data_IF_557289710753
#
_entry.id   IF_557289710753
#
_cell.length_a   1.000
_cell.length_b   1.000
_cell.length_c   1.000
_cell.angle_alpha   90.00
_cell.angle_beta   90.00
_cell.angle_gamma   90.00
#
_symmetry.space_group_name_H-M   'P 1'
#
loop_
_entity.id
_entity.type
_entity.pdbx_description
1 polymer ?
#
# COMPACT_ATOMS: atom_id res chain seq x y z
N UNK A 1 -39.69 -29.19 14.38
CA UNK A 1 -38.83 -28.96 13.03
C UNK A 1 -38.28 -27.79 13.29
N UNK A 2 -38.55 -26.34 13.71
CA UNK A 2 -37.93 -25.34 13.51
C UNK A 2 -36.20 -25.03 14.43
N UNK A 3 -36.51 -25.95 15.50
CA UNK A 3 -34.94 -25.95 16.50
C UNK A 3 -33.77 -26.25 16.09
N UNK A 4 -34.14 -27.54 15.30
CA UNK A 4 -32.65 -28.30 14.82
C UNK A 4 -32.12 -27.66 13.33
N UNK A 5 -32.91 -26.78 12.45
CA UNK A 5 -32.24 -25.47 11.91
C UNK A 5 -31.78 -24.45 11.94
N UNK A 6 -32.01 -23.88 13.46
CA UNK A 6 -31.60 -22.61 14.15
C UNK A 6 -30.19 -23.38 14.88
N UNK A 7 -30.18 -24.58 15.53
CA UNK A 7 -28.63 -24.91 15.76
C UNK A 7 -27.81 -25.13 14.85
N UNK A 8 -27.96 -25.84 13.72
CA UNK A 8 -27.05 -26.25 12.46
C UNK A 8 -26.94 -24.84 11.61
N UNK A 9 -27.44 -23.72 11.57
CA UNK A 9 -26.81 -22.68 11.52
C UNK A 9 -25.84 -21.66 12.49
N UNK A 10 -26.35 -21.75 13.86
CA UNK A 10 -25.23 -21.23 14.53
C UNK A 10 -24.14 -22.34 14.88
N UNK A 11 -23.77 -23.46 14.69
CA UNK A 11 -22.83 -24.57 14.34
C UNK A 11 -21.96 -23.73 13.05
N UNK A 12 -22.50 -24.28 12.20
CA UNK A 12 -22.11 -22.99 10.53
C UNK A 12 -21.57 -22.27 11.03
N UNK A 13 -22.07 -20.95 11.38
CA UNK A 13 -21.82 -19.66 11.78
C UNK A 13 -20.45 -19.61 12.29
N UNK A 14 -20.68 -20.43 13.50
CA UNK A 14 -19.43 -20.44 14.61
C UNK A 14 -18.01 -21.24 14.02
N UNK A 15 -18.10 -22.13 13.31
CA UNK A 15 -17.18 -22.96 12.79
C UNK A 15 -16.38 -22.35 11.26
N UNK A 16 -16.98 -21.50 10.55
CA UNK A 16 -16.75 -20.51 9.49
C UNK A 16 -15.82 -19.34 10.51
N UNK A 17 -16.72 -18.86 11.26
CA UNK A 17 -15.68 -17.81 12.10
C UNK A 17 -14.03 -17.94 12.75
N UNK A 18 -14.26 -19.37 13.24
CA UNK A 18 -12.73 -20.39 13.77
C UNK A 18 -12.13 -20.62 12.56
N UNK A 19 -12.17 -20.61 11.82
CA UNK A 19 -11.56 -20.60 10.16
C UNK A 19 -10.76 -19.34 9.13
N UNK A 20 -11.23 -18.43 9.94
CA UNK A 20 -10.79 -17.06 8.99
C UNK A 20 -9.43 -16.71 9.29
N UNK A 21 -8.40 -17.09 8.56
CA UNK A 21 -7.06 -16.71 9.06
C UNK A 21 -7.50 -15.48 9.18
N UNK A 22 -6.84 -14.79 10.59
CA UNK A 22 -6.84 -13.73 10.75
C UNK A 22 -5.13 -13.17 10.05
N UNK A 23 -5.10 -13.08 8.76
CA UNK A 23 -4.67 -11.93 8.60
C UNK A 23 -3.64 -10.70 9.04
N UNK A 24 -3.56 -10.79 10.49
CA UNK A 24 -3.13 -9.49 10.35
C UNK A 24 -1.86 -9.46 10.66
N UNK A 25 -1.34 -9.18 9.23
CA UNK A 25 0.12 -8.62 8.56
C UNK A 25 0.54 -7.97 10.17
N UNK A 26 1.02 -7.48 10.98
CA UNK A 26 1.53 -7.13 12.38
C UNK A 26 1.59 -5.72 11.92
N UNK A 27 1.57 -5.17 12.48
CA UNK A 27 1.10 -3.13 11.72
C UNK A 27 2.67 -2.89 12.29
N UNK A 28 3.68 -2.61 11.21
CA UNK A 28 5.00 -2.82 11.36
C UNK A 28 4.79 -1.08 11.80
N UNK A 29 5.66 -0.17 12.39
CA UNK A 29 5.79 0.90 12.93
C UNK A 29 7.00 1.98 11.96
N UNK A 30 6.04 2.46 11.11
CA UNK A 30 7.08 3.33 10.29
C UNK A 30 7.78 4.15 10.61
N UNK A 31 6.99 5.23 11.68
CA UNK A 31 7.84 6.07 11.72
C UNK A 31 6.45 7.02 12.80
N UNK A 32 6.96 8.25 12.89
CA UNK A 32 6.30 9.52 14.41
C UNK A 32 6.32 10.32 13.40
N UNK A 33 4.64 10.99 13.76
CA UNK A 33 4.08 12.42 13.02
C UNK A 33 4.94 13.35 13.49
N UNK A 34 6.15 13.96 13.51
CA UNK A 34 6.68 15.70 14.49
C UNK A 34 5.77 16.91 14.62
N UNK A 35 4.84 17.12 13.22
CA UNK A 35 4.07 18.04 13.21
C UNK A 35 3.13 18.09 12.21
N UNK A 36 1.76 18.08 12.94
CA UNK A 36 0.50 18.08 11.62
C UNK A 36 0.04 19.46 12.02
N UNK A 37 -0.39 20.18 10.80
CA UNK A 37 -1.45 21.47 10.80
C UNK A 37 -2.21 21.38 9.64
N UNK A 38 -3.79 21.13 9.86
CA UNK A 38 -4.98 21.00 9.03
C UNK A 38 -4.51 19.51 8.31
N UNK A 39 -3.49 18.71 8.96
CA UNK A 39 -3.12 17.14 8.61
C UNK A 39 -4.69 16.01 9.21
N UNK A 40 -4.32 15.16 8.00
CA UNK A 40 -5.05 14.08 8.99
C UNK A 40 -4.65 12.74 8.36
N UNK A 41 -4.12 11.70 9.40
CA UNK A 41 -4.03 10.06 8.62
C UNK A 41 -5.43 9.62 9.13
N UNK A 42 -5.52 8.53 7.74
CA UNK A 42 -6.56 7.81 7.64
C UNK A 42 -8.55 8.33 8.09
N UNK A 43 -8.24 10.15 7.22
CA UNK A 43 -9.42 10.88 8.18
C UNK A 43 -9.10 11.46 9.35
N UNK A 44 -8.96 10.58 10.40
CA UNK A 44 -8.53 11.66 11.96
C UNK A 44 -7.72 12.62 11.74
N UNK A 45 -7.46 13.59 12.23
CA UNK A 45 -7.09 14.59 12.82
C UNK A 45 -5.52 14.08 13.77
N UNK A 46 -4.46 14.56 13.31
CA UNK A 46 -3.65 13.96 13.55
C UNK A 46 -2.29 15.32 14.21
N UNK A 47 -1.55 14.87 15.16
CA UNK A 47 -0.83 15.71 16.12
C UNK A 47 0.72 15.12 16.19
N UNK A 48 1.39 15.90 16.65
CA UNK A 48 2.61 15.82 16.81
C UNK A 48 2.65 14.28 18.08
N UNK A 49 4.18 13.18 17.88
CA UNK A 49 3.93 11.87 18.53
C UNK A 49 2.97 10.61 17.97
N UNK A 50 2.13 10.90 17.00
CA UNK A 50 1.17 9.95 16.40
C UNK A 50 2.07 9.17 16.08
N UNK A 51 1.92 7.59 16.16
CA UNK A 51 2.50 6.95 15.36
C UNK A 51 1.98 6.43 13.72
N UNK A 52 2.83 6.01 12.48
CA UNK A 52 2.51 5.78 11.52
C UNK A 52 3.38 4.77 10.99
N UNK A 53 2.27 3.86 10.39
CA UNK A 53 1.77 2.17 9.76
C UNK A 53 1.89 2.54 8.26
N UNK A 54 2.67 0.74 7.62
CA UNK A 54 1.99 0.58 6.54
C UNK A 54 0.71 0.92 6.13
N UNK A 55 0.47 1.12 5.04
CA UNK A 55 -1.04 1.35 4.51
C UNK A 55 -1.40 2.84 5.21
N UNK A 56 -0.89 3.49 6.17
CA UNK A 56 -1.63 5.11 6.12
C UNK A 56 -2.05 5.68 5.41
N UNK A 57 -2.78 6.69 5.01
CA UNK A 57 -2.91 7.66 3.75
C UNK A 57 -2.76 8.81 4.98
N UNK A 58 -1.58 9.66 4.50
CA UNK A 58 -1.36 10.71 4.39
C UNK A 58 -1.98 11.88 3.83
N UNK A 59 -2.88 13.07 4.87
CA UNK A 59 -3.53 13.91 3.95
C UNK A 59 -3.16 15.41 4.56
N UNK A 60 -2.97 16.52 3.89
CA UNK A 60 -3.19 17.96 4.49
C UNK A 60 -4.05 18.61 3.67
N UNK A 61 -5.11 19.67 4.02
CA UNK A 61 -6.09 20.39 3.75
C UNK A 61 -5.39 21.98 3.64
N UNK A 62 -6.17 23.00 2.67
CA UNK A 62 -5.71 24.06 2.82
C UNK A 62 -4.80 24.77 4.07
N UNK A 63 -3.78 25.46 3.95
CA UNK A 63 -2.89 25.55 4.91
C UNK A 63 -2.15 24.90 5.75
N UNK A 64 -2.23 23.54 5.13
CA UNK A 64 -1.82 22.17 6.24
C UNK A 64 -0.29 22.12 5.90
N UNK A 65 -0.34 21.50 6.69
CA UNK A 65 1.34 20.67 6.78
C UNK A 65 1.60 19.79 7.53
N UNK A 66 2.14 18.72 6.84
CA UNK A 66 2.39 17.30 7.79
C UNK A 66 3.78 17.03 7.83
N UNK A 67 4.49 17.30 8.92
CA UNK A 67 6.39 16.23 8.95
C UNK A 67 6.36 15.45 9.75
N UNK A 68 6.75 14.38 9.39
CA UNK A 68 7.04 12.65 9.62
C UNK A 68 8.80 12.33 9.40
N UNK A 69 9.11 11.72 10.42
CA UNK A 69 9.85 11.03 10.61
C UNK A 69 10.07 9.57 10.92
N UNK A 70 10.84 9.05 9.56
CA UNK A 70 11.06 7.75 9.26
C UNK A 70 12.18 7.28 9.49
N UNK A 71 12.12 6.81 10.90
CA UNK A 71 14.00 6.26 10.97
C UNK A 71 14.49 7.57 10.76
N UNK A 72 15.65 7.79 9.72
CA UNK A 72 16.70 8.45 9.84
C UNK A 72 16.16 9.47 9.02
N UNK A 73 15.02 9.34 7.86
CA UNK A 73 14.82 10.28 6.59
C UNK A 73 13.30 11.36 7.60
N UNK A 74 13.32 11.85 6.82
CA UNK A 74 12.12 13.27 7.39
C UNK A 74 11.59 13.31 5.89
N UNK A 75 9.81 13.34 5.55
CA UNK A 75 9.12 13.85 4.99
C UNK A 75 8.41 14.99 5.60
N UNK A 76 7.86 15.82 4.34
CA UNK A 76 7.23 16.91 4.67
C UNK A 76 6.51 17.15 3.87
N UNK A 77 4.70 16.94 3.66
CA UNK A 77 3.22 16.90 3.01
C UNK A 77 3.23 18.39 3.29
N UNK A 78 3.12 18.81 2.01
CA UNK A 78 2.72 20.66 1.92
C UNK A 78 1.50 20.93 2.03
N UNK A 79 0.49 21.86 1.71
CA UNK A 79 -1.43 21.63 1.49
C UNK A 79 -1.53 21.19 0.35
N UNK A 80 -2.36 21.36 0.90
CA UNK A 80 -3.24 20.20 -0.07
C UNK A 80 -2.97 19.21 -0.29
N UNK A 81 -2.30 18.04 -0.30
CA UNK A 81 -1.78 16.74 -0.76
C UNK A 81 -1.72 15.91 -0.34
N UNK A 82 -1.82 14.58 -0.68
CA UNK A 82 -2.19 13.54 0.30
C UNK A 82 -1.10 12.48 -0.30
N UNK A 83 -1.02 11.48 0.50
CA UNK A 83 0.61 10.81 0.13
C UNK A 83 -0.05 9.20 1.15
N UNK A 84 0.62 8.15 0.65
CA UNK A 84 -0.03 6.79 0.70
C UNK A 84 1.67 6.14 1.65
N UNK A 85 1.69 5.74 2.84
CA UNK A 85 3.06 4.54 3.11
C UNK A 85 2.52 3.34 2.70
N UNK A 86 3.57 2.85 1.98
CA UNK A 86 3.51 1.15 1.36
C UNK A 86 4.46 0.94 2.06
N UNK A 87 4.23 -0.60 2.26
CA UNK A 87 5.64 -1.33 2.64
C UNK A 87 5.97 -2.37 1.56
N UNK A 88 7.14 -2.19 0.94
CA UNK A 88 7.10 -3.14 -0.02
C UNK A 88 8.27 -4.38 -0.49
N UNK A 89 8.76 -5.08 -0.45
CA UNK A 89 9.70 -6.05 -0.05
C UNK A 89 10.89 -5.21 0.09
N UNK A 90 10.55 -4.74 1.87
CA UNK A 90 11.74 -4.16 3.06
C UNK A 90 11.96 -2.76 3.01
N UNK A 91 11.10 -2.35 2.14
CA UNK A 91 11.26 -0.90 1.50
C UNK A 91 10.00 -0.06 1.62
N UNK A 92 10.41 1.22 2.28
CA UNK A 92 9.16 1.89 2.58
C UNK A 92 8.73 2.71 0.82
N UNK A 93 7.73 2.63 0.54
CA UNK A 93 7.49 3.61 -0.43
C UNK A 93 6.26 4.60 -0.30
N UNK A 94 6.54 6.09 -0.73
CA UNK A 94 5.65 6.74 -0.61
C UNK A 94 5.58 7.28 -1.80
N UNK A 95 3.97 6.80 -1.69
CA UNK A 95 3.21 7.23 -3.19
C UNK A 95 2.43 8.34 -2.83
N UNK A 96 3.01 9.23 -3.37
CA UNK A 96 2.05 10.45 -3.99
C UNK A 96 1.08 10.32 -4.64
N UNK A 97 -0.22 11.09 -4.14
CA UNK A 97 -1.33 10.89 -4.84
C UNK A 97 -1.96 12.15 -5.24
N UNK A 98 -1.27 12.89 -4.79
CA UNK A 98 -1.46 14.86 -5.30
C UNK A 98 -0.31 15.53 -4.01
N UNK A 99 -0.55 16.67 -4.86
CA UNK A 99 -0.02 17.98 -4.32
C UNK A 99 1.23 18.10 -4.08
N UNK A 100 2.12 18.05 -2.98
CA UNK A 100 3.46 18.37 -3.01
C UNK A 100 4.28 17.35 -1.79
N UNK A 101 5.11 16.62 -2.03
CA UNK A 101 5.69 16.11 -0.74
C UNK A 101 7.36 16.47 -0.64
N UNK A 102 7.45 16.92 0.19
CA UNK A 102 9.17 17.21 0.48
C UNK A 102 9.62 16.05 1.33
N UNK A 103 11.26 16.00 1.10
CA UNK A 103 11.59 14.68 1.33
C UNK A 103 12.84 14.87 2.22
N UNK A 104 13.59 14.59 3.17
CA UNK A 104 15.03 14.46 2.99
C UNK A 104 15.29 13.29 3.69
N UNK A 105 15.92 11.76 2.75
CA UNK A 105 16.21 10.96 3.00
C UNK A 105 17.98 10.36 2.92
N UNK A 106 18.46 9.57 3.60
CA UNK A 106 19.62 9.11 4.20
C UNK A 106 19.82 8.22 3.90
N UNK A 107 21.12 7.83 2.86
CA UNK A 107 21.60 6.06 2.43
C UNK A 107 22.21 5.51 3.55
N UNK A 108 21.63 4.59 3.76
CA UNK A 108 20.96 3.48 2.74
C UNK A 108 19.64 4.17 3.19
N UNK A 109 18.79 4.20 2.39
CA UNK A 109 17.32 5.19 2.31
C UNK A 109 16.19 3.58 1.99
N UNK A 110 16.05 3.18 3.35
CA UNK A 110 15.09 2.30 3.08
C UNK A 110 13.28 3.30 2.19
N UNK A 111 14.08 3.96 1.90
CA UNK A 111 12.57 4.99 1.87
C UNK A 111 12.46 5.66 0.15
N UNK A 112 11.54 5.31 -0.33
CA UNK A 112 11.70 5.79 -2.23
C UNK A 112 10.17 6.51 -1.94
N UNK A 113 10.54 7.37 -2.74
CA UNK A 113 8.89 8.38 -3.41
C UNK A 113 8.63 8.01 -4.59
N UNK A 114 7.17 7.59 -4.86
CA UNK A 114 6.93 7.40 -6.21
C UNK A 114 5.54 8.48 -6.74
N UNK A 115 5.28 8.87 -7.59
CA UNK A 115 3.80 9.43 -8.10
C UNK A 115 3.65 8.57 -9.21
N UNK A 116 2.43 7.88 -9.30
CA UNK A 116 2.23 6.75 -10.87
C UNK A 116 3.03 5.63 -10.63
N UNK A 117 3.62 5.76 -11.89
CA UNK A 117 4.94 4.95 -12.13
C UNK A 117 5.96 5.03 -12.27
N UNK A 118 6.42 6.48 -11.60
CA UNK A 118 7.38 7.24 -11.74
C UNK A 118 8.02 7.21 -9.98
N UNK A 119 9.38 6.44 -9.67
CA UNK A 119 9.78 6.42 -8.32
C UNK A 119 11.37 7.48 -8.36
N UNK A 120 11.55 8.23 -7.36
CA UNK A 120 12.07 8.70 -7.13
C UNK A 120 13.33 8.49 -5.76
N UNK A 121 14.98 8.39 -5.69
CA UNK A 121 15.35 7.90 -4.46
C UNK A 121 17.26 8.39 -5.22
N UNK A 122 17.56 8.73 -3.80
CA UNK A 122 19.04 8.55 -3.86
C UNK A 122 19.62 8.13 -5.12
N UNK A 123 20.05 8.75 -5.87
CA UNK A 123 21.04 8.33 -7.09
C UNK A 123 22.99 7.61 -6.01
N UNK A 124 23.31 8.38 -4.95
CA UNK A 124 24.99 7.86 -4.70
C UNK A 124 24.41 7.96 -3.35
N UNK A 125 25.84 7.41 -2.89
CA UNK A 125 25.68 7.41 -1.12
C UNK A 125 26.08 9.19 -0.81
N UNK A 126 25.05 9.61 0.20
CA UNK A 126 24.55 10.54 0.60
C UNK A 126 23.48 10.81 1.11
N UNK A 127 23.07 11.92 1.62
CA UNK A 127 21.49 12.40 2.22
C UNK A 127 21.06 13.37 1.36
N UNK A 128 20.05 13.25 0.69
CA UNK A 128 19.49 13.73 -0.70
C UNK A 128 18.05 14.61 -0.02
N UNK A 129 18.26 15.83 -0.45
CA UNK A 129 16.92 16.39 0.02
C UNK A 129 16.11 17.03 -1.37
N UNK A 130 14.96 16.74 -1.27
CA UNK A 130 14.25 17.17 -1.96
C UNK A 130 12.76 17.42 -2.43
N UNK A 131 12.02 17.28 -3.26
CA UNK A 131 10.31 17.82 -3.80
C UNK A 131 10.14 17.43 -4.83
N UNK A 132 8.90 16.47 -4.36
CA UNK A 132 8.18 16.01 -5.92
C UNK A 132 6.46 17.09 -5.48
N UNK A 133 6.25 17.33 -6.91
CA UNK A 133 5.19 18.38 -6.99
C UNK A 133 4.83 17.69 -7.76
N UNK A 134 3.10 16.93 -7.83
CA UNK A 134 1.97 16.24 -8.52
C UNK A 134 1.61 17.85 -9.16
N UNK A 135 1.43 18.30 -10.70
CA UNK A 135 0.55 19.43 -11.33
C UNK A 135 -0.09 18.87 -11.94
N UNK A 136 -0.76 17.80 -12.23
CA UNK A 136 -1.95 17.31 -12.66
C UNK A 136 -1.52 15.73 -12.79
N UNK A 137 -2.60 15.19 -13.56
CA UNK A 137 -2.83 13.87 -14.32
C UNK A 137 -1.50 13.63 -14.91
N UNK A 138 -0.59 12.47 -14.69
CA UNK A 138 0.12 12.59 -15.22
C UNK A 138 2.06 13.48 -15.48
N UNK A 139 1.72 14.62 -14.59
CA UNK A 139 2.42 15.57 -14.85
C UNK A 139 3.10 15.88 -13.15
N UNK A 140 4.16 15.65 -13.29
CA UNK A 140 5.06 15.96 -11.75
C UNK A 140 5.98 16.96 -11.98
N UNK A 141 6.92 17.44 -11.19
CA UNK A 141 8.22 18.44 -11.11
C UNK A 141 8.64 17.86 -10.11
N UNK A 142 9.77 17.50 -10.53
CA UNK A 142 10.90 17.00 -9.46
C UNK A 142 11.93 17.32 -9.23
N UNK A 143 12.70 18.08 -8.06
CA UNK A 143 13.96 18.86 -7.43
C UNK A 143 14.86 18.67 -6.54
N UNK A 144 15.73 18.47 -6.98
CA UNK A 144 16.64 18.22 -5.78
C UNK A 144 17.19 19.44 -5.17
N UNK A 145 17.15 19.35 -4.30
CA UNK A 145 17.82 20.65 -3.52
C UNK A 145 19.39 20.76 -2.69
N UNK A 146 19.50 19.14 -2.04
CA UNK A 146 21.02 18.72 -2.06
C UNK A 146 21.14 17.34 -2.36
N UNK A 147 22.48 17.25 -3.32
CA UNK A 147 22.51 15.42 -2.96
C UNK A 147 21.67 15.30 -4.80
N UNK A 148 22.12 14.29 -5.61
CA UNK A 148 21.87 13.67 -6.61
C UNK A 148 20.48 12.75 -6.43
N UNK A 149 19.49 12.94 -6.93
CA UNK A 149 17.83 11.83 -7.27
C UNK A 149 18.51 11.42 -8.78
N UNK A 150 18.13 9.70 -8.18
CA UNK A 150 17.65 9.05 -9.16
C UNK A 150 16.31 8.86 -9.54
N UNK A 151 15.61 9.36 -10.81
CA UNK A 151 14.59 9.19 -11.16
C UNK A 151 14.23 8.70 -12.20
N UNK A 152 12.94 7.25 -11.86
CA UNK A 152 13.15 5.74 -12.86
C UNK A 152 11.53 5.90 -13.10
N UNK A 153 11.05 6.55 -14.39
CA UNK A 153 9.91 6.00 -14.98
C UNK A 153 9.50 5.36 -16.24
N UNK A 154 9.02 4.59 -15.91
CA UNK A 154 9.18 3.04 -17.05
C UNK A 154 10.32 2.59 -16.93
N UNK A 155 10.94 2.63 -18.06
CA UNK A 155 12.20 1.99 -18.59
C UNK A 155 13.14 3.02 -18.58
N UNK A 156 12.96 3.71 -18.47
CA UNK A 156 13.61 5.47 -18.75
C UNK A 156 14.48 5.80 -17.13
N UNK A 157 15.58 6.20 -16.86
CA UNK A 157 16.16 6.44 -16.00
C UNK A 157 17.12 7.75 -16.34
N UNK A 158 16.81 8.98 -15.57
CA UNK A 158 17.66 9.72 -15.49
C UNK A 158 18.00 10.58 -13.84
N UNK A 159 19.10 11.45 -14.10
CA UNK A 159 19.33 12.10 -12.77
C UNK A 159 19.00 13.04 -12.61
N UNK A 160 18.75 13.76 -11.62
CA UNK A 160 18.66 15.41 -11.59
C UNK A 160 19.27 15.55 -10.24
N UNK A 161 20.30 16.05 -10.98
CA UNK A 161 21.22 17.41 -10.41
C UNK A 161 21.06 17.93 -9.28
N UNK A 162 21.62 18.17 -7.93
CA UNK A 162 21.63 19.18 -6.96
C UNK A 162 21.62 20.16 -7.55
N UNK A 163 20.16 21.47 -6.75
CA UNK A 163 20.06 22.76 -7.41
C UNK A 163 19.25 22.67 -8.60
N UNK A 164 18.64 21.50 -9.44
CA UNK A 164 18.03 21.36 -10.65
C UNK A 164 16.31 20.88 -10.16
N UNK A 165 15.90 21.01 -11.22
CA UNK A 165 14.49 20.78 -10.96
C UNK A 165 13.72 20.26 -12.60
N UNK A 166 13.07 18.85 -13.22
CA UNK A 166 12.57 18.87 -13.98
C UNK A 166 11.86 18.58 -14.09
N UNK A 167 10.78 18.94 -14.95
CA UNK A 167 9.67 18.42 -15.41
C UNK A 167 9.10 17.32 -15.93
N UNK A 168 8.70 16.22 -15.64
CA UNK A 168 8.16 15.03 -16.32
C UNK A 168 6.90 14.89 -16.33
N UNK A 169 6.44 14.62 -18.01
CA UNK A 169 5.63 14.31 -18.32
C UNK A 169 5.07 13.00 -18.62
N UNK A 170 4.03 11.74 -17.91
CA UNK A 170 3.92 10.29 -17.67
C UNK A 170 3.17 10.13 -18.81
N UNK A 171 3.62 9.56 -19.74
CA UNK A 171 2.38 8.95 -20.95
C UNK A 171 1.83 8.08 -19.98
N UNK A 172 0.19 8.32 -19.96
CA UNK A 172 -0.50 7.38 -19.88
C UNK A 172 -0.85 6.49 -21.10
N UNK A 173 -0.74 4.83 -20.77
CA UNK A 173 -1.02 4.28 -21.74
C UNK A 173 -2.49 3.77 -21.47
N UNK A 174 -3.16 4.08 -22.84
CA UNK A 174 -4.48 3.59 -22.52
C UNK A 174 -4.65 2.65 -21.88
N UNK A 175 -5.68 2.20 -20.30
CA UNK A 175 -6.03 1.19 -19.78
C UNK A 175 -6.31 0.46 -20.40
N UNK A 176 -5.43 -0.26 -21.12
CA UNK A 176 -6.44 -1.73 -21.87
C UNK A 176 -6.38 -3.09 -20.93
N UNK A 177 -7.92 -3.29 -20.86
CA UNK A 177 -8.57 -3.99 -20.78
C UNK A 177 -7.72 -5.26 -20.15
N UNK A 178 -6.71 -5.76 -19.14
CA UNK A 178 -5.74 -6.77 -19.19
C UNK A 178 -5.19 -7.00 -17.70
N UNK A 179 -5.88 -5.93 -16.78
CA UNK A 179 -6.08 -6.54 -15.08
C UNK A 179 -7.28 -7.41 -14.71
N UNK A 180 -8.39 -7.04 -15.15
CA UNK A 180 -9.60 -8.00 -14.93
C UNK A 180 -9.30 -9.30 -15.04
N UNK A 181 -8.86 -9.92 -15.93
CA UNK A 181 -8.42 -11.40 -16.02
C UNK A 181 -7.53 -11.81 -15.29
N UNK A 182 -6.61 -11.69 -14.80
CA UNK A 182 -4.96 -12.09 -14.18
C UNK A 182 -6.13 -12.31 -12.59
N UNK A 183 -6.72 -11.46 -12.24
CA UNK A 183 -7.75 -11.64 -10.69
C UNK A 183 -8.78 -12.62 -11.12
N UNK A 184 -9.45 -12.12 -12.05
CA UNK A 184 -10.69 -13.56 -12.11
C UNK A 184 -10.81 -15.16 -12.61
N UNK A 185 -8.98 -15.06 -13.02
CA UNK A 185 -8.26 -16.90 -13.38
C UNK A 185 -7.70 -17.20 -11.92
N UNK A 186 -7.51 -16.75 -11.41
CA UNK A 186 -7.43 -16.78 -9.83
C UNK A 186 -8.39 -16.69 -8.86
N UNK A 187 -9.37 -15.90 -8.73
CA UNK A 187 -10.55 -16.84 -8.41
C UNK A 187 -11.34 -17.81 -8.31
N UNK A 188 -11.46 -18.02 -9.97
CA UNK A 188 -11.75 -19.40 -10.38
C UNK A 188 -11.13 -20.48 -10.44
N UNK A 189 -9.74 -20.96 -10.02
CA UNK A 189 -8.89 -21.19 -9.31
C UNK A 189 -9.01 -21.58 -8.41
N UNK A 190 -9.28 -20.81 -7.29
CA UNK A 190 -9.58 -20.64 -5.63
C UNK A 190 -10.90 -22.04 -5.41
N UNK A 191 -11.87 -21.05 -6.02
CA UNK A 191 -12.91 -21.90 -6.09
C UNK A 191 -13.59 -23.50 -6.47
N UNK A 192 -12.56 -23.64 -7.69
CA UNK A 192 -12.49 -25.09 -7.95
C UNK A 192 -11.49 -26.16 -7.30
N UNK A 193 -10.67 -25.31 -6.20
CA UNK A 193 -10.30 -26.18 -5.48
C UNK A 193 -10.54 -26.46 -3.83
N UNK A 194 -11.68 -25.71 -3.52
CA UNK A 194 -13.00 -25.40 -2.07
C UNK A 194 -14.01 -26.82 -2.94
N UNK A 195 -14.55 -26.70 -3.60
CA UNK A 195 -15.64 -27.71 -4.59
C UNK A 195 -15.24 -29.20 -4.48
N UNK A 196 -13.63 -29.04 -4.24
CA UNK A 196 -13.29 -30.82 -5.01
C UNK A 196 -12.59 -31.38 -3.30
N UNK A 197 -12.30 -30.54 -2.17
CA UNK A 197 -12.48 -30.97 -1.03
C UNK A 197 -13.60 -31.23 -0.16
N UNK A 198 -14.46 -30.68 -0.64
CA UNK A 198 -16.07 -31.01 0.25
C UNK A 198 -16.93 -31.96 -0.77
N UNK A 199 -16.54 -32.38 -1.82
CA UNK A 199 -17.08 -33.32 -2.58
C UNK A 199 -16.22 -34.77 -2.43
N UNK A 200 -15.38 -34.48 -1.43
CA UNK A 200 -14.57 -35.50 -0.86
C UNK A 200 -14.58 -36.07 0.29
N UNK A 201 -14.68 -35.40 1.14
CA UNK A 201 -15.00 -35.90 2.46
C UNK A 201 -17.01 -35.88 2.46
N UNK A 202 -17.51 -35.29 1.87
CA UNK A 202 -19.09 -35.85 1.36
C UNK A 202 -19.14 -37.73 0.65
N UNK A 203 -18.04 -37.36 0.11
CA UNK A 203 -18.15 -39.58 -0.35
C UNK A 203 -17.86 -39.85 0.81
N UNK A 204 -16.60 -39.67 1.42
CA UNK A 204 -16.17 -40.62 2.02
C UNK A 204 -17.34 -40.81 3.38
N UNK A 205 -17.95 -39.81 4.26
CA UNK A 205 -18.91 -39.68 5.05
C UNK A 205 -20.40 -40.53 4.48
N UNK A 206 -20.60 -41.09 3.06
CA UNK A 206 -21.99 -40.95 2.28
C UNK A 206 -21.31 -42.83 2.21
N UNK A 207 -20.17 -43.18 2.17
CA UNK A 207 -19.56 -44.63 2.18
C UNK A 207 -19.69 -45.13 3.54
N UNK A 208 -19.26 -44.39 4.55
CA UNK A 208 -19.45 -44.72 6.20
C UNK A 208 -20.73 -45.03 6.37
N UNK A 209 -21.70 -44.12 6.04
CA UNK A 209 -23.02 -44.16 6.37
C UNK A 209 -24.27 -45.22 5.84
N UNK A 210 -23.20 -46.09 4.66
CA UNK A 210 -23.66 -46.91 3.74
C UNK A 210 -23.51 -48.65 3.95
N UNK A 211 -22.42 -48.64 5.62
CA UNK A 211 -22.39 -50.12 5.36
C UNK A 211 -22.86 -50.51 6.23
N UNK A 212 -24.08 -50.89 6.11
CA UNK A 212 -24.68 -52.58 7.06
C UNK A 212 -24.37 -53.07 6.62
N UNK A 213 -23.49 -54.33 7.65
CA UNK A 213 -23.26 -55.79 7.70
C UNK A 213 -23.28 -56.37 6.08
N UNK A 214 -21.55 -56.84 6.02
CA UNK A 214 -21.87 -58.11 4.70
C UNK A 214 -20.53 -59.02 5.66
N UNK A 215 -20.67 -60.26 5.74
CA UNK A 215 -20.86 -61.51 7.01
C UNK A 215 -19.57 -61.82 7.29
#
# INVERSE_FOLDING_TARGET
MFGTVRCLLVAILVTGLVQTPLHASAARVLGVVVQGKNAQLNRAAVAGGTTVFAGDLLTTESEGLLRLRLGTSQLYLLENSAARLIAESGRLLVAVERGSLGFSLTDPAPVAVQFDDTLVRPASTGGVHGRLSALGPGEIVVSSLHGTLEVVSGSERFLVSEGSAYRILIEQEPEGVGKADARRRRILTILAGTLALGALTGLILYHALRSPDAP
#
